data_IF_029386143587
#
_entry.id   IF_029386143587
#
_cell.length_a   1.000
_cell.length_b   1.000
_cell.length_c   1.000
_cell.angle_alpha   90.00
_cell.angle_beta   90.00
_cell.angle_gamma   90.00
#
_symmetry.space_group_name_H-M   'P 1'
#
loop_
_entity.id
_entity.type
_entity.pdbx_description
1 polymer ?
#
# COMPACT_ATOMS: atom_id res chain seq x y z
N UNK A 1 -2.71 -0.44 25.53
CA UNK A 1 -2.42 0.83 25.32
C UNK A 1 -2.40 1.11 23.59
N UNK A 2 -0.88 1.19 23.26
CA UNK A 2 -1.39 1.33 21.82
C UNK A 2 -1.98 1.30 21.02
N UNK A 3 -2.32 -0.20 21.02
CA UNK A 3 -3.15 -0.54 19.31
C UNK A 3 -4.64 0.30 19.64
N UNK A 4 -4.96 0.57 20.85
CA UNK A 4 -6.12 1.19 21.32
C UNK A 4 -6.74 2.30 21.21
N UNK A 5 -5.37 2.90 21.38
CA UNK A 5 -4.31 4.68 21.02
C UNK A 5 -4.87 4.72 19.57
N UNK A 6 -4.19 3.74 18.43
CA UNK A 6 -4.46 3.77 17.18
C UNK A 6 -5.03 3.92 16.55
N UNK A 7 -6.16 2.92 17.01
CA UNK A 7 -7.49 2.34 16.15
C UNK A 7 -8.53 3.83 17.09
N UNK A 8 -8.57 3.69 17.69
CA UNK A 8 -9.75 5.30 18.64
C UNK A 8 -9.17 6.36 18.01
N UNK A 9 -8.09 6.91 17.86
CA UNK A 9 -7.14 8.37 17.36
C UNK A 9 -7.11 8.35 16.33
N UNK A 10 -6.79 7.62 15.44
CA UNK A 10 -6.26 7.51 14.21
C UNK A 10 -7.00 6.69 12.92
N UNK A 11 -7.57 6.01 13.35
CA UNK A 11 -8.24 4.81 12.29
C UNK A 11 -9.73 5.40 12.29
N UNK A 12 -10.34 5.65 13.45
CA UNK A 12 -12.03 5.20 13.76
C UNK A 12 -12.49 6.54 12.85
N UNK A 13 -13.33 6.41 12.18
CA UNK A 13 -14.23 7.73 11.63
C UNK A 13 -14.35 8.83 12.38
N UNK A 14 -14.62 8.65 13.83
CA UNK A 14 -15.13 9.28 14.47
C UNK A 14 -13.37 10.39 15.31
N UNK A 15 -12.07 9.45 14.70
CA UNK A 15 -10.97 9.81 15.62
C UNK A 15 -10.87 11.61 15.27
N UNK A 16 -11.28 12.21 14.58
CA UNK A 16 -11.57 13.96 14.12
C UNK A 16 -9.80 13.91 13.56
N UNK A 17 -9.32 13.14 13.54
CA UNK A 17 -8.17 13.51 12.39
C UNK A 17 -8.41 13.72 10.63
N UNK A 18 -8.46 15.05 10.81
CA UNK A 18 -8.48 15.25 8.95
C UNK A 18 -7.66 14.87 8.49
N UNK A 19 -7.73 14.13 7.19
CA UNK A 19 -7.15 13.52 6.21
C UNK A 19 -6.73 14.17 4.87
N UNK A 20 -7.61 15.37 4.92
CA UNK A 20 -7.80 16.35 3.98
C UNK A 20 -6.46 17.62 4.05
N UNK A 21 -6.27 18.24 5.46
CA UNK A 21 -5.66 18.54 6.15
C UNK A 21 -4.11 18.02 6.82
N UNK A 22 -3.56 16.61 6.49
CA UNK A 22 -2.86 15.31 7.01
C UNK A 22 -1.30 16.46 6.25
N UNK A 23 -0.80 17.04 7.51
CA UNK A 23 1.05 17.39 6.46
C UNK A 23 1.71 16.49 6.49
N UNK A 24 3.24 16.61 5.90
CA UNK A 24 3.56 15.69 5.60
C UNK A 24 4.72 14.89 7.25
N UNK A 25 4.69 16.21 8.43
CA UNK A 25 4.63 15.52 9.47
C UNK A 25 3.69 14.69 10.10
N UNK A 26 2.37 15.30 9.94
CA UNK A 26 1.20 14.32 10.77
C UNK A 26 1.15 12.94 10.12
N UNK A 27 1.69 12.71 8.34
CA UNK A 27 1.89 11.85 7.42
C UNK A 27 2.85 10.50 8.12
N UNK A 28 4.47 11.17 8.85
CA UNK A 28 5.52 10.41 9.14
C UNK A 28 4.97 10.05 10.75
N UNK A 29 4.14 10.24 11.77
CA UNK A 29 3.91 10.13 12.46
C UNK A 29 3.01 9.02 12.46
N UNK A 30 1.72 8.85 11.53
CA UNK A 30 0.93 8.01 11.36
C UNK A 30 1.18 6.64 10.71
N UNK A 31 2.44 6.97 9.80
CA UNK A 31 3.26 5.69 9.14
C UNK A 31 3.78 4.82 10.31
N UNK A 32 4.65 6.16 11.69
CA UNK A 32 5.80 5.30 12.48
C UNK A 32 4.37 4.34 13.17
N UNK A 33 3.34 5.41 13.70
CA UNK A 33 2.24 4.03 14.60
C UNK A 33 1.85 3.03 13.98
N UNK A 34 1.66 3.35 12.93
CA UNK A 34 1.33 1.76 11.92
C UNK A 34 1.95 0.59 12.00
N UNK A 35 3.44 0.90 11.60
CA UNK A 35 4.70 0.33 11.83
C UNK A 35 4.51 -0.37 12.87
N UNK A 36 4.87 0.60 13.93
CA UNK A 36 4.89 0.23 15.73
C UNK A 36 3.58 -1.00 15.99
N UNK A 37 2.26 -0.54 15.33
CA UNK A 37 1.11 -1.46 16.03
C UNK A 37 1.25 -2.81 15.15
N UNK A 38 1.19 -2.88 14.21
CA UNK A 38 1.95 -3.91 13.08
C UNK A 38 2.86 -4.96 13.32
N UNK A 39 4.30 -4.22 13.75
CA UNK A 39 5.05 -5.06 14.37
C UNK A 39 4.92 -5.39 15.74
N UNK A 40 4.30 -5.27 16.30
CA UNK A 40 3.56 -5.30 17.55
C UNK A 40 3.13 -6.55 17.55
N UNK A 41 1.80 -6.64 16.49
CA UNK A 41 1.29 -7.85 16.59
C UNK A 41 1.44 -9.06 15.34
N UNK A 42 3.06 -8.50 15.03
CA UNK A 42 3.93 -9.67 14.37
C UNK A 42 3.51 -9.51 12.61
N UNK A 43 2.62 -8.70 12.17
CA UNK A 43 2.12 -8.91 10.95
C UNK A 43 3.39 -7.96 10.01
N UNK A 44 4.31 -6.81 11.10
CA UNK A 44 5.21 -7.03 10.33
C UNK A 44 6.57 -7.30 10.72
N UNK A 45 7.66 -7.11 10.30
CA UNK A 45 8.81 -7.78 10.46
C UNK A 45 10.06 -6.71 9.95
N UNK A 46 11.19 -6.42 10.05
CA UNK A 46 12.22 -5.41 10.30
C UNK A 46 11.10 -3.86 10.11
N UNK A 47 10.11 -3.39 10.79
CA UNK A 47 9.50 -2.36 10.71
C UNK A 47 10.14 -1.25 11.28
N UNK A 48 11.23 -0.90 12.08
CA UNK A 48 12.59 -0.06 12.65
C UNK A 48 12.78 0.68 11.61
N UNK A 49 13.22 -0.21 10.42
CA UNK A 49 13.93 0.21 8.97
C UNK A 49 13.29 1.32 8.11
N UNK A 50 13.31 2.22 7.71
CA UNK A 50 12.79 2.79 7.02
C UNK A 50 12.39 2.40 5.70
N UNK A 51 13.85 1.91 5.45
CA UNK A 51 13.98 1.46 3.87
C UNK A 51 13.88 0.07 3.33
N UNK A 52 13.18 -1.37 4.62
CA UNK A 52 13.29 -2.25 4.07
C UNK A 52 12.31 -2.37 5.52
N UNK A 53 11.38 -3.73 4.98
CA UNK A 53 10.52 -4.45 6.11
C UNK A 53 10.03 -5.19 5.51
N UNK A 54 9.14 -5.84 5.95
CA UNK A 54 8.24 -7.32 5.21
C UNK A 54 6.42 -7.54 6.19
N UNK A 55 5.54 -7.89 5.00
CA UNK A 55 4.38 -8.17 5.73
C UNK A 55 4.56 -9.31 5.75
N UNK A 56 4.11 -9.94 7.04
CA UNK A 56 4.59 -11.23 7.61
C UNK A 56 2.63 -11.60 7.62
N UNK A 57 1.82 -11.26 7.46
CA UNK A 57 0.34 -11.10 7.86
C UNK A 57 -0.41 -9.83 6.91
N UNK A 58 -1.00 -9.95 5.68
CA UNK A 58 -1.48 -8.92 5.34
C UNK A 58 -2.86 -8.33 5.38
N UNK A 59 -3.46 -8.38 6.87
CA UNK A 59 -4.22 -7.98 7.51
C UNK A 59 -3.87 -6.87 8.62
N UNK A 60 -3.38 -5.69 8.20
CA UNK A 60 -2.66 -4.76 8.55
C UNK A 60 -4.03 -3.89 9.20
N UNK A 61 -3.65 -3.66 10.62
CA UNK A 61 -4.45 -2.84 11.51
C UNK A 61 -4.19 -1.32 10.78
N UNK A 62 -5.55 -0.36 10.20
CA UNK A 62 -4.92 0.66 10.02
C UNK A 62 -5.27 0.82 8.52
N UNK A 63 -5.23 -0.63 7.91
CA UNK A 63 -4.74 -0.51 6.66
C UNK A 63 -5.86 1.05 5.80
N UNK A 64 -7.26 1.03 6.50
CA UNK A 64 -8.39 1.57 5.24
C UNK A 64 -7.76 2.88 5.92
N UNK A 65 -7.46 3.51 7.15
CA UNK A 65 -6.87 4.60 6.83
C UNK A 65 -5.68 4.99 6.39
N UNK A 66 -4.56 4.31 5.61
CA UNK A 66 -3.79 4.88 5.01
C UNK A 66 -4.11 4.86 3.06
N UNK A 67 -5.20 4.33 3.04
CA UNK A 67 -5.55 4.13 1.63
C UNK A 67 -6.63 5.32 2.15
N UNK A 68 -7.09 5.83 2.61
CA UNK A 68 -7.91 7.46 2.64
C UNK A 68 -7.04 8.40 2.59
N UNK A 69 -5.90 7.96 3.39
CA UNK A 69 -4.82 9.61 3.44
C UNK A 69 -4.47 9.80 1.75
N UNK A 70 -3.95 8.18 1.01
CA UNK A 70 -4.35 8.38 -0.32
C UNK A 70 -4.93 9.24 -0.69
N UNK A 71 -5.98 8.98 -0.65
CA UNK A 71 -7.15 9.28 -1.52
C UNK A 71 -7.76 10.61 -1.25
N UNK A 72 -7.73 10.60 -0.03
CA UNK A 72 -8.28 12.34 0.54
C UNK A 72 -6.90 13.39 0.89
N UNK A 73 -5.76 13.15 0.86
CA UNK A 73 -4.92 14.28 1.08
C UNK A 73 -4.52 15.18 0.00
N UNK A 74 -5.08 16.74 -0.09
CA UNK A 74 -4.64 17.80 -0.30
C UNK A 74 -2.97 17.92 -0.58
N UNK A 75 -2.09 17.82 0.42
CA UNK A 75 -1.08 17.57 0.45
C UNK A 75 -0.15 16.63 -0.77
N UNK A 76 0.34 17.27 -1.73
CA UNK A 76 1.01 16.21 -2.87
C UNK A 76 2.22 15.59 -2.61
N UNK A 77 2.70 16.21 -1.58
CA UNK A 77 3.50 15.44 -0.69
C UNK A 77 3.30 14.30 0.45
N UNK A 78 2.17 14.27 0.66
CA UNK A 78 1.52 13.07 1.74
C UNK A 78 1.11 11.86 0.58
N UNK A 79 0.59 12.20 0.06
CA UNK A 79 -0.15 11.73 -1.18
C UNK A 79 0.95 10.62 -1.83
N UNK A 80 2.30 11.12 -2.24
CA UNK A 80 3.44 9.99 -2.53
C UNK A 80 3.45 9.39 -1.87
N UNK A 81 3.85 10.27 -0.52
CA UNK A 81 4.28 9.13 0.55
C UNK A 81 3.62 8.18 0.99
N UNK A 82 2.70 7.77 0.85
CA UNK A 82 1.33 7.33 1.07
C UNK A 82 1.27 6.29 0.04
N UNK A 83 1.04 6.82 -0.95
CA UNK A 83 1.29 5.38 -2.69
C UNK A 83 2.75 4.92 -2.66
N UNK A 84 3.73 5.40 -2.26
CA UNK A 84 5.40 4.67 -1.78
C UNK A 84 4.91 4.03 -0.85
N UNK A 85 4.09 3.61 0.41
CA UNK A 85 4.18 3.52 1.66
C UNK A 85 3.39 2.12 0.97
N UNK A 86 2.33 2.39 0.50
CA UNK A 86 1.09 1.28 -0.19
C UNK A 86 1.96 0.21 -1.04
N UNK A 87 2.27 0.93 -2.26
CA UNK A 87 3.22 -0.27 -2.86
C UNK A 87 4.26 -0.91 -2.00
N UNK A 88 4.99 -0.46 -1.15
CA UNK A 88 6.05 -1.18 -0.11
C UNK A 88 5.30 -2.75 0.82
N UNK A 89 3.88 -1.85 1.28
CA UNK A 89 2.68 -3.20 2.01
C UNK A 89 2.76 -4.54 0.96
N UNK A 90 2.71 -3.89 -0.34
CA UNK A 90 1.64 -5.35 -1.02
C UNK A 90 3.02 -5.70 -1.71
N UNK A 91 4.22 -5.29 -2.08
CA UNK A 91 5.51 -5.78 -2.79
C UNK A 91 6.19 -6.88 -2.10
N UNK A 92 6.73 -5.99 -0.55
CA UNK A 92 7.09 -6.47 0.22
C UNK A 92 6.85 -7.55 1.24
N UNK A 93 6.40 -8.96 0.68
CA UNK A 93 5.97 -10.16 1.25
C UNK A 93 6.33 -10.79 1.67
N UNK A 94 6.38 -11.17 2.91
CA UNK A 94 6.48 -12.44 3.33
C UNK A 94 6.50 -14.10 2.93
N UNK A 95 7.31 -14.71 2.24
CA UNK A 95 7.60 -16.28 1.77
C UNK A 95 6.84 -16.90 1.59
N UNK A 96 5.58 -16.87 3.10
CA UNK A 96 4.66 -17.30 3.04
C UNK A 96 3.58 -17.27 2.67
N UNK A 97 2.91 -16.21 2.04
CA UNK A 97 2.04 -15.01 1.62
C UNK A 97 1.62 -15.45 0.33
N UNK A 98 0.06 -15.52 0.05
CA UNK A 98 -0.28 -15.69 -0.93
C UNK A 98 -0.34 -14.53 -1.92
N UNK A 99 0.42 -13.97 -2.61
CA UNK A 99 1.01 -13.01 -3.65
C UNK A 99 0.03 -13.29 -4.08
N UNK A 100 -0.51 -13.62 -5.19
CA UNK A 100 -1.49 -13.47 -6.05
C UNK A 100 -3.06 -12.95 -5.16
N UNK A 101 -3.73 -13.61 -4.24
CA UNK A 101 -4.35 -13.13 -2.93
C UNK A 101 -4.44 -11.35 -3.04
N UNK A 102 -3.04 -11.09 -2.39
CA UNK A 102 -2.39 -9.93 -2.21
C UNK A 102 -2.54 -9.22 -3.18
N UNK A 103 -2.11 -9.02 -3.75
CA UNK A 103 -1.84 -8.59 -5.13
C UNK A 103 -3.66 -8.27 -5.69
N UNK A 104 -4.32 -9.31 -5.45
CA UNK A 104 -5.76 -8.78 -6.72
C UNK A 104 -6.38 -7.95 -5.51
N UNK A 105 -6.43 -8.12 -3.88
CA UNK A 105 -6.56 -7.03 -2.78
C UNK A 105 -6.08 -5.58 -3.09
N UNK A 106 -5.07 -5.61 -3.53
CA UNK A 106 -4.25 -4.32 -3.89
C UNK A 106 -5.03 -3.72 -4.98
N UNK A 107 -5.41 -4.48 -6.27
CA UNK A 107 -6.23 -4.03 -7.50
C UNK A 107 -7.64 -3.72 -7.23
N UNK A 108 -7.92 -4.38 -6.59
CA UNK A 108 -9.18 -4.11 -6.22
C UNK A 108 -10.07 -2.99 -5.38
N UNK A 109 -8.34 -2.47 -4.17
CA UNK A 109 -9.02 -1.51 -3.62
C UNK A 109 -8.31 -0.23 -4.59
N UNK A 110 -7.29 -0.09 -5.32
CA UNK A 110 -7.13 1.03 -6.18
C UNK A 110 -8.44 1.15 -7.35
N UNK A 111 -8.86 0.05 -7.72
CA UNK A 111 -10.10 0.26 -8.29
C UNK A 111 -11.09 0.60 -7.77
N UNK A 112 -11.71 0.42 -6.34
CA UNK A 112 -12.49 1.04 -6.02
C UNK A 112 -12.35 2.64 -5.76
N UNK A 113 -11.27 3.15 -5.39
CA UNK A 113 -10.64 4.75 -5.76
C UNK A 113 -11.15 5.37 -7.00
N UNK A 114 -11.22 4.05 -8.02
CA UNK A 114 -11.26 5.03 -9.16
C UNK A 114 -13.16 5.18 -9.13
N UNK A 115 -13.40 3.92 -8.56
CA UNK A 115 -14.83 3.92 -9.23
C UNK A 115 -16.08 5.58 -8.16
N UNK A 116 -14.96 5.21 -6.76
CA UNK A 116 -15.67 6.56 -6.10
C UNK A 116 -15.49 7.78 -6.60
N UNK A 117 -13.93 8.02 -7.69
CA UNK A 117 -13.90 8.92 -7.77
C UNK A 117 -15.08 9.26 -9.43
N UNK A 118 -15.63 8.38 -9.54
CA UNK A 118 -16.27 8.30 -11.29
C UNK A 118 -17.51 8.52 -11.04
N UNK A 119 -18.10 7.68 -9.46
CA UNK A 119 -19.60 8.08 -9.10
C UNK A 119 -19.97 9.75 -8.30
N UNK A 120 -19.11 10.65 -9.02
CA UNK A 120 -19.42 11.93 -9.04
C UNK A 120 -20.32 12.83 -8.41
N UNK A 121 -19.49 12.27 -7.03
CA UNK A 121 -20.60 13.35 -5.99
C UNK A 121 -19.68 14.93 -5.34
N UNK A 122 -18.82 14.58 -6.04
CA UNK A 122 -18.03 15.43 -5.58
C UNK A 122 -16.96 16.99 -6.83
N UNK A 123 -16.42 17.36 -6.56
CA UNK A 123 -16.07 18.54 -7.46
C UNK A 123 -15.10 17.72 -8.47
N UNK A 124 -15.19 18.09 -10.01
CA UNK A 124 -14.87 17.11 -10.91
C UNK A 124 -13.37 17.60 -11.34
N UNK A 125 -12.50 18.61 -10.65
CA UNK A 125 -11.58 18.32 -10.56
C UNK A 125 -10.82 17.71 -9.48
N UNK A 126 -11.21 17.32 -8.40
CA UNK A 126 -11.01 16.55 -7.71
C UNK A 126 -10.65 15.37 -7.91
N UNK A 127 -12.42 14.53 -8.80
CA UNK A 127 -12.35 13.49 -9.10
C UNK A 127 -11.21 13.22 -10.40
N UNK A 128 -10.97 13.80 -11.06
CA UNK A 128 -10.54 13.72 -11.88
C UNK A 128 -8.41 13.16 -11.41
N UNK A 129 -7.93 14.46 -10.44
CA UNK A 129 -7.17 14.36 -9.98
C UNK A 129 -6.82 12.71 -8.77
N UNK A 130 -8.03 12.11 -8.43
CA UNK A 130 -7.65 11.23 -7.89
C UNK A 130 -8.17 9.96 -8.40
N UNK A 131 -8.46 9.93 -9.68
CA UNK A 131 -8.59 8.83 -11.07
C UNK A 131 -7.20 8.55 -11.41
N UNK A 132 -6.65 9.99 -11.69
CA UNK A 132 -4.88 10.19 -12.12
C UNK A 132 -4.10 9.00 -10.82
N UNK A 133 -4.28 9.48 -10.03
CA UNK A 133 -3.42 8.93 -8.87
C UNK A 133 -3.83 7.36 -8.49
N UNK A 134 -4.92 6.97 -8.63
CA UNK A 134 -5.08 5.77 -8.95
C UNK A 134 -4.85 4.82 -9.91
N UNK A 135 -4.49 5.38 -11.29
CA UNK A 135 -4.11 4.72 -12.29
C UNK A 135 -2.83 4.72 -11.89
N UNK A 136 -2.16 6.00 -12.09
CA UNK A 136 -0.63 6.04 -11.48
C UNK A 136 -0.62 5.18 -10.36
N UNK A 137 -0.91 4.88 -9.37
CA UNK A 137 -0.61 3.87 -8.18
C UNK A 137 -0.70 2.39 -8.70
N UNK A 138 -1.64 2.67 -10.02
CA UNK A 138 -2.06 0.57 -10.21
C UNK A 138 -0.66 0.54 -11.39
N UNK A 139 -0.40 1.41 -12.30
CA UNK A 139 0.43 1.27 -13.30
C UNK A 139 1.93 1.11 -12.52
N UNK A 140 2.53 1.89 -11.76
CA UNK A 140 3.40 1.72 -10.31
C UNK A 140 3.43 -0.03 -9.69
N UNK A 141 2.64 -0.58 -9.74
CA UNK A 141 2.50 -1.61 -8.84
C UNK A 141 2.77 -2.79 -10.00
N UNK A 142 1.97 -2.71 -11.33
CA UNK A 142 1.86 -3.81 -12.01
C UNK A 142 3.13 -3.86 -13.09
N UNK A 143 4.26 -2.48 -12.81
CA UNK A 143 5.60 -2.30 -13.97
C UNK A 143 6.25 -2.89 -12.48
N UNK A 144 6.12 -2.97 -10.97
CA UNK A 144 7.20 -3.63 -9.75
C UNK A 144 6.95 -4.86 -10.24
N UNK A 145 5.25 -5.59 -10.24
CA UNK A 145 5.24 -6.76 -10.49
C UNK A 145 6.51 -7.80 -11.20
N UNK A 146 6.41 -6.59 -12.42
CA UNK A 146 6.51 -7.46 -13.89
C UNK A 146 8.01 -7.14 -14.05
N UNK A 147 8.96 -6.44 -12.99
CA UNK A 147 10.43 -6.10 -12.77
C UNK A 147 11.16 -7.80 -13.24
N UNK A 148 12.33 -8.13 -13.61
CA UNK A 148 12.23 -9.22 -13.91
C UNK A 148 12.97 -9.86 -12.75
N UNK A 149 13.67 -8.59 -11.95
CA UNK A 149 14.24 -8.74 -10.72
C UNK A 149 13.57 -7.88 -9.69
N UNK A 150 12.39 -7.76 -9.50
CA UNK A 150 11.66 -6.78 -8.69
C UNK A 150 10.81 -7.58 -7.11
N UNK A 151 11.19 -8.75 -7.34
CA UNK A 151 10.67 -9.58 -6.31
C UNK A 151 12.29 -10.13 -5.25
N UNK A 152 13.19 -9.95 -6.20
CA UNK A 152 14.48 -10.51 -6.07
C UNK A 152 15.37 -10.26 -5.19
N UNK A 153 15.37 -9.02 -4.78
CA UNK A 153 16.59 -7.98 -3.40
C UNK A 153 16.02 -8.35 -2.09
N UNK A 154 14.99 -9.08 -1.65
CA UNK A 154 14.59 -9.61 -0.28
C UNK A 154 15.17 -11.07 -0.46
N UNK A 155 15.39 -11.83 -1.45
CA UNK A 155 15.42 -13.26 -1.60
C UNK A 155 16.95 -13.68 -1.68
N UNK A 156 17.99 -13.15 -1.96
CA UNK A 156 19.41 -13.34 -1.77
C UNK A 156 19.97 -13.27 -0.50
N UNK A 157 19.14 -12.80 0.44
CA UNK A 157 20.05 -13.04 1.91
C UNK A 157 20.13 -14.28 2.62
N UNK A 158 18.81 -15.19 2.11
CA UNK A 158 18.52 -16.50 3.07
C UNK A 158 18.80 -18.00 2.13
N UNK A 159 17.56 -17.75 0.43
CA UNK A 159 18.23 -19.19 0.15
C UNK A 159 18.38 -19.22 -1.06
N UNK A 160 20.00 -19.52 -1.41
CA UNK A 160 20.06 -19.88 -2.71
C UNK A 160 19.54 -21.48 -2.79
N UNK A 161 18.51 -21.96 -3.82
CA UNK A 161 18.65 -22.56 -4.66
C UNK A 161 16.91 -22.82 -5.23
N UNK A 162 16.92 -23.09 -6.65
CA UNK A 162 15.22 -22.76 -7.24
C UNK A 162 14.90 -21.75 -7.81
N UNK A 163 15.87 -21.82 -9.58
CA UNK A 163 14.77 -20.77 -9.73
C UNK A 163 13.83 -21.18 -10.52
N UNK A 164 12.76 -20.56 -11.06
CA UNK A 164 11.64 -21.54 -11.37
C UNK A 164 11.09 -20.37 -12.31
N UNK A 165 11.52 -20.51 -13.58
CA UNK A 165 11.55 -19.67 -14.91
C UNK A 165 10.24 -19.96 -15.49
N UNK A 166 9.16 -19.25 -15.31
CA UNK A 166 7.77 -19.18 -16.05
C UNK A 166 7.86 -18.32 -17.33
N UNK A 167 7.93 -19.33 -18.36
CA UNK A 167 8.07 -18.38 -20.06
C UNK A 167 6.57 -18.15 -20.36
N UNK A 168 6.38 -17.06 -20.34
CA UNK A 168 5.01 -16.74 -20.78
C UNK A 168 4.96 -16.86 -22.67
N UNK A 169 4.08 -17.75 -23.01
CA UNK A 169 4.06 -18.16 -24.70
C UNK A 169 2.70 -17.62 -25.26
N UNK A 170 3.13 -16.25 -26.00
CA UNK A 170 2.11 -15.49 -26.66
C UNK A 170 1.64 -16.30 -27.86
N UNK A 171 0.35 -16.59 -27.99
CA UNK A 171 0.60 -17.22 -29.40
C UNK A 171 -0.36 -16.20 -30.02
N UNK A 172 -0.18 -15.49 -30.83
CA UNK A 172 -0.57 -15.03 -32.60
C UNK A 172 -1.39 -16.40 -33.18
N UNK A 173 -2.71 -15.66 -32.94
CA UNK A 173 -3.52 -16.29 -33.95
C UNK A 173 -3.12 -16.48 -35.43
N UNK A 174 -3.87 -17.02 -36.06
CA UNK A 174 -3.59 -16.82 -37.69
C UNK A 174 -4.81 -16.36 -38.30
#
# INVERSE_FOLDING_TARGET
AARRVFQELLCAPAAGLDLTALTADGWGCLEQFFRYVNAKDKRLSSSHQKTYFLVEDPKLAGLDTLWAAFGLAADEEVHRAAADFLLHLYLRLGGRLDREAVWRDFVDRALRHLAGAADGTGDRAYDLAAMRRALALTLRFLEEVEKPYGILNVYHAGQADQAVRVRLRVRRGA
#
